data_IF_186052916033
#
_entry.id   IF_186052916033
#
_cell.length_a   1.000
_cell.length_b   1.000
_cell.length_c   1.000
_cell.angle_alpha   90.00
_cell.angle_beta   90.00
_cell.angle_gamma   90.00
#
_symmetry.space_group_name_H-M   'P 1'
#
loop_
_entity.id
_entity.type
_entity.pdbx_description
1 polymer ?
#
# COMPACT_ATOMS: atom_id res chain seq x y z
N UNK A 1 -10.78 -14.04 -7.93
CA UNK A 1 -10.35 -13.62 -9.01
C UNK A 1 -9.21 -12.99 -7.26
N UNK A 2 -7.84 -13.57 -6.94
CA UNK A 2 -7.38 -12.43 -5.95
C UNK A 2 -6.97 -11.27 -6.53
N UNK A 3 -6.87 -10.64 -5.41
CA UNK A 3 -6.24 -8.68 -5.39
C UNK A 3 -4.67 -8.72 -5.73
N UNK A 4 -4.48 -7.76 -5.69
CA UNK A 4 -2.78 -7.94 -5.92
C UNK A 4 -2.58 -7.05 -4.71
N UNK A 5 -1.14 -7.49 -3.88
CA UNK A 5 -1.24 -7.28 -2.83
C UNK A 5 0.38 -6.54 -2.44
N UNK A 6 1.24 -5.37 -3.01
CA UNK A 6 1.88 -4.89 -3.26
C UNK A 6 2.52 -4.02 -1.65
N UNK A 7 3.54 -4.56 -1.39
CA UNK A 7 4.18 -4.05 -0.15
C UNK A 7 4.82 -2.88 -0.96
N UNK A 8 4.59 -1.13 0.28
CA UNK A 8 4.86 -0.17 -0.18
C UNK A 8 6.53 -0.17 1.06
N UNK A 9 7.03 1.02 0.45
CA UNK A 9 8.23 1.67 1.87
C UNK A 9 7.80 3.05 1.59
N UNK A 10 8.43 3.93 2.55
CA UNK A 10 8.43 5.66 2.67
C UNK A 10 8.90 6.10 1.34
N UNK A 11 9.75 5.56 0.66
CA UNK A 11 10.49 6.19 -1.06
C UNK A 11 9.93 6.14 -1.92
N UNK A 12 8.77 4.88 -1.94
CA UNK A 12 7.86 4.59 -3.08
C UNK A 12 6.35 4.73 -2.74
N UNK A 13 6.05 5.14 -2.06
CA UNK A 13 4.59 5.68 -1.60
C UNK A 13 3.94 6.86 -2.18
N UNK A 14 4.92 7.81 -2.80
CA UNK A 14 4.51 8.95 -3.24
C UNK A 14 4.22 8.42 -4.71
N UNK A 15 5.26 7.44 -5.50
CA UNK A 15 4.48 7.02 -6.81
C UNK A 15 3.69 6.17 -6.21
N UNK A 16 3.50 5.07 -6.16
CA UNK A 16 2.60 3.91 -6.06
C UNK A 16 1.34 4.20 -5.74
N UNK A 17 1.10 5.30 -4.09
CA UNK A 17 0.11 5.40 -3.77
C UNK A 17 -0.52 7.02 -4.23
N UNK A 18 -0.23 7.94 -4.07
CA UNK A 18 0.14 9.40 -4.06
C UNK A 18 -0.29 9.20 -5.56
N UNK A 19 0.11 9.20 -6.50
CA UNK A 19 0.10 9.38 -7.99
C UNK A 19 -0.82 8.29 -8.60
N UNK A 20 -1.14 7.08 -7.74
CA UNK A 20 -2.12 6.29 -8.39
C UNK A 20 -3.21 6.13 -9.28
N UNK A 21 -3.47 6.22 -10.30
CA UNK A 21 -4.65 6.77 -11.08
C UNK A 21 -5.72 6.00 -10.52
N UNK A 22 -5.91 4.73 -9.68
CA UNK A 22 -7.12 3.94 -8.78
C UNK A 22 -7.15 4.22 -7.18
N UNK A 23 -8.03 4.49 -6.85
CA UNK A 23 -8.30 4.51 -5.19
C UNK A 23 -7.38 3.44 -4.61
N UNK A 24 -6.43 3.92 -3.64
CA UNK A 24 -5.55 2.77 -2.87
C UNK A 24 -6.09 2.75 -1.92
N UNK A 25 -6.34 1.50 -1.41
CA UNK A 25 -6.44 1.34 0.47
C UNK A 25 -5.40 0.93 0.56
N UNK A 26 -5.00 1.54 1.93
CA UNK A 26 -3.93 0.95 2.31
C UNK A 26 -3.72 0.62 4.12
N UNK A 27 -3.20 -0.73 4.03
CA UNK A 27 -3.27 -1.41 5.56
C UNK A 27 -1.99 -0.71 6.11
N UNK A 28 -1.98 0.12 7.39
CA UNK A 28 -0.58 0.53 7.63
C UNK A 28 -0.69 -0.84 8.99
N UNK A 29 -0.16 -1.65 9.55
CA UNK A 29 -0.23 -2.63 10.01
C UNK A 29 1.34 -2.63 10.75
N UNK A 30 1.92 -3.35 12.30
CA UNK A 30 2.67 -4.00 12.29
C UNK A 30 2.73 -5.43 12.59
N UNK A 31 3.67 -6.42 12.77
CA UNK A 31 3.73 -7.80 12.62
C UNK A 31 3.14 -7.84 14.32
N UNK A 32 3.65 -7.33 15.37
CA UNK A 32 3.29 -7.24 16.72
C UNK A 32 1.69 -6.59 17.02
N UNK A 33 0.87 -5.77 16.08
CA UNK A 33 -0.54 -5.04 15.96
C UNK A 33 -1.38 -6.38 15.87
N UNK A 34 -2.09 -6.68 17.27
CA UNK A 34 -3.18 -7.79 17.61
C UNK A 34 -4.09 -7.62 18.71
#
# INVERSE_FOLDING_TARGET
MAGDLKHVTDDTFDEVVLKSDKPVLVDFWAAWCG
#
